data_IF_612051462559
#
_entry.id   IF_612051462559
#
_cell.length_a   1.000
_cell.length_b   1.000
_cell.length_c   1.000
_cell.angle_alpha   90.00
_cell.angle_beta   90.00
_cell.angle_gamma   90.00
#
_symmetry.space_group_name_H-M   'P 1'
#
loop_
_entity.id
_entity.type
_entity.pdbx_description
1 polymer ?
#
# COMPACT_ATOMS: atom_id res chain seq x y z
N UNK A 1 17.27 91.63 4.14
CA UNK A 1 17.16 90.56 2.60
C UNK A 1 18.21 89.50 3.35
N UNK A 2 17.49 88.45 4.18
CA UNK A 2 18.15 87.55 4.53
C UNK A 2 17.68 86.13 5.08
N UNK A 3 16.37 86.75 4.67
CA UNK A 3 15.24 85.25 5.08
C UNK A 3 15.03 84.37 4.08
N UNK A 4 15.40 84.56 2.90
CA UNK A 4 15.09 84.00 1.07
C UNK A 4 16.22 82.54 0.98
N UNK A 5 17.35 82.96 1.19
CA UNK A 5 18.30 81.52 1.54
C UNK A 5 17.97 80.34 2.09
N UNK A 6 17.32 80.45 3.32
CA UNK A 6 17.33 79.37 3.88
C UNK A 6 15.60 78.51 3.70
N UNK A 7 14.77 79.18 3.15
CA UNK A 7 13.83 78.90 2.52
C UNK A 7 14.23 78.17 1.19
N UNK A 8 14.76 78.57 -0.03
CA UNK A 8 15.43 77.81 -1.39
C UNK A 8 16.41 76.67 -0.67
N UNK A 9 16.81 76.66 -0.08
CA UNK A 9 17.79 75.64 0.76
C UNK A 9 17.11 74.30 1.10
N UNK A 10 16.04 74.65 1.96
CA UNK A 10 14.87 73.45 2.25
C UNK A 10 13.98 72.96 1.30
N UNK A 11 13.65 73.81 0.29
CA UNK A 11 12.70 73.49 -0.69
C UNK A 11 13.60 72.40 -1.91
N UNK A 12 15.17 72.67 -2.07
CA UNK A 12 16.06 71.92 -2.92
C UNK A 12 16.33 70.45 -2.15
N UNK A 13 16.60 70.40 -0.60
CA UNK A 13 16.63 69.69 0.52
C UNK A 13 15.32 68.52 0.15
N UNK A 14 14.23 68.87 0.61
CA UNK A 14 13.33 68.25 0.59
C UNK A 14 12.78 67.53 -0.81
N UNK A 15 12.95 68.25 -1.85
CA UNK A 15 13.16 67.74 -3.06
C UNK A 15 13.72 66.64 -3.69
N UNK A 16 15.21 66.82 -3.30
CA UNK A 16 16.25 65.94 -3.08
C UNK A 16 15.65 64.87 -2.12
N UNK A 17 15.59 64.99 -1.08
CA UNK A 17 14.49 63.81 -0.13
C UNK A 17 13.92 62.78 -1.00
N UNK A 18 12.58 63.48 -1.07
CA UNK A 18 11.69 63.21 -2.48
C UNK A 18 12.12 62.27 -3.61
N UNK A 19 13.24 62.22 -3.86
CA UNK A 19 13.89 62.18 -5.56
C UNK A 19 14.42 60.72 -5.01
N UNK A 20 15.05 60.89 -3.87
CA UNK A 20 15.55 59.61 -3.19
C UNK A 20 15.20 58.21 -2.37
N UNK A 21 13.50 58.93 -1.81
CA UNK A 21 12.67 58.21 -1.81
C UNK A 21 11.98 57.44 -3.21
N UNK A 22 11.70 57.95 -3.62
CA UNK A 22 11.29 57.17 -4.79
C UNK A 22 12.08 56.48 -6.00
N UNK A 23 13.60 56.71 -5.68
CA UNK A 23 14.79 55.88 -6.01
C UNK A 23 14.45 54.69 -5.25
N UNK A 24 14.66 54.98 -4.19
CA UNK A 24 14.22 53.71 -2.93
C UNK A 24 13.43 52.54 -3.54
N UNK A 25 12.15 53.74 -3.42
CA UNK A 25 11.16 52.26 -3.46
C UNK A 25 10.89 51.53 -4.73
N UNK A 26 11.62 52.24 -6.10
CA UNK A 26 11.38 51.89 -7.11
C UNK A 26 12.27 50.71 -7.14
N UNK A 27 13.25 50.64 -6.55
CA UNK A 27 14.76 49.31 -6.59
C UNK A 27 13.81 48.16 -5.40
N UNK A 28 13.24 48.89 -4.61
CA UNK A 28 12.28 48.06 -3.53
C UNK A 28 11.67 47.15 -4.54
N UNK A 29 11.01 47.68 -5.22
CA UNK A 29 9.81 47.18 -5.96
C UNK A 29 10.56 45.98 -6.78
N UNK A 30 11.83 46.18 -7.52
CA UNK A 30 12.74 45.31 -8.60
C UNK A 30 13.12 44.12 -7.71
N UNK A 31 13.38 44.28 -6.11
CA UNK A 31 14.16 43.29 -5.18
C UNK A 31 12.74 42.58 -5.45
N UNK A 32 11.65 43.06 -4.83
CA UNK A 32 10.34 41.92 -4.55
C UNK A 32 10.06 41.34 -5.82
N UNK A 33 9.91 41.95 -6.87
CA UNK A 33 9.70 41.07 -8.61
C UNK A 33 10.53 39.90 -8.50
N UNK A 34 11.89 40.66 -8.42
CA UNK A 34 13.11 39.15 -8.24
C UNK A 34 13.05 38.40 -7.49
N UNK A 35 12.46 38.39 -6.74
CA UNK A 35 11.74 37.34 -4.98
C UNK A 35 10.74 36.75 -5.52
N UNK A 36 10.07 37.36 -6.22
CA UNK A 36 8.38 36.90 -6.48
C UNK A 36 8.57 35.63 -7.37
N UNK A 37 9.91 35.06 -8.03
CA UNK A 37 9.42 34.24 -9.49
C UNK A 37 10.31 33.04 -8.96
N UNK A 38 10.79 32.95 -7.57
CA UNK A 38 11.18 31.51 -7.49
C UNK A 38 10.18 30.14 -7.45
N UNK A 39 9.08 30.12 -8.44
CA UNK A 39 8.29 29.07 -8.06
C UNK A 39 8.97 27.95 -8.74
N UNK A 40 9.87 26.98 -7.68
CA UNK A 40 10.55 25.76 -8.32
C UNK A 40 9.65 24.90 -8.65
N UNK A 41 9.74 25.16 -10.40
CA UNK A 41 8.32 24.09 -11.23
C UNK A 41 9.27 23.38 -10.92
N UNK A 42 9.54 21.95 -10.37
CA UNK A 42 9.40 20.86 -10.22
C UNK A 42 8.50 19.43 -11.69
N UNK A 43 9.61 19.27 -12.49
CA UNK A 43 9.14 19.24 -13.45
C UNK A 43 8.85 17.80 -13.49
N UNK A 44 7.46 16.93 -12.88
CA UNK A 44 7.28 15.81 -13.03
C UNK A 44 6.99 15.23 -14.04
N UNK A 45 7.98 14.40 -14.64
CA UNK A 45 7.66 13.46 -15.74
C UNK A 45 6.69 12.05 -15.43
N UNK A 46 5.68 12.13 -15.79
CA UNK A 46 4.88 11.01 -15.81
C UNK A 46 4.70 9.97 -17.21
N UNK A 47 5.13 9.02 -17.14
CA UNK A 47 5.43 8.53 -17.83
C UNK A 47 4.73 6.95 -18.29
N UNK A 48 3.21 7.34 -18.93
CA UNK A 48 1.76 6.43 -18.75
C UNK A 48 2.23 5.35 -19.65
N UNK A 49 3.00 3.88 -19.11
CA UNK A 49 2.80 3.09 -20.78
C UNK A 49 1.61 2.05 -20.70
N UNK A 50 0.93 1.73 -21.18
CA UNK A 50 -0.56 0.87 -20.96
C UNK A 50 -0.40 -0.52 -21.94
N UNK A 51 -0.17 -1.52 -21.42
CA UNK A 51 0.07 -2.77 -22.05
C UNK A 51 -1.18 -3.67 -21.35
N UNK A 52 -1.69 -4.84 -22.30
CA UNK A 52 -2.93 -5.32 -22.78
C UNK A 52 -1.70 -6.81 -22.49
N UNK A 53 -2.65 -7.97 -21.47
CA UNK A 53 -1.99 -8.96 -20.86
C UNK A 53 -3.34 -9.69 -21.16
N UNK A 54 -2.97 -10.93 -22.25
CA UNK A 54 -3.73 -12.39 -22.13
C UNK A 54 -3.96 -13.15 -21.36
N UNK A 55 -4.88 -13.39 -20.09
CA UNK A 55 -5.20 -14.45 -19.29
C UNK A 55 -5.56 -15.58 -19.94
N UNK A 56 -4.92 -16.62 -19.71
CA UNK A 56 -5.22 -18.25 -19.82
C UNK A 56 -6.17 -18.88 -18.72
N UNK A 57 -6.22 -18.50 -17.89
CA UNK A 57 -6.74 -18.65 -16.27
C UNK A 57 -7.87 -18.20 -16.59
N UNK A 58 -9.18 -19.06 -15.86
CA UNK A 58 -10.20 -17.76 -15.27
C UNK A 58 -10.45 -17.49 -13.82
N UNK A 59 -9.29 -16.41 -13.40
CA UNK A 59 -9.64 -16.66 -12.05
C UNK A 59 -10.67 -15.90 -11.52
N UNK A 60 -10.86 -16.69 -10.28
CA UNK A 60 -12.24 -15.92 -9.55
C UNK A 60 -11.72 -14.82 -8.77
N UNK A 61 -10.88 -14.65 -8.46
CA UNK A 61 -9.80 -13.83 -7.47
C UNK A 61 -8.95 -13.82 -7.57
N UNK A 62 -7.68 -12.49 -8.25
CA UNK A 62 -6.70 -12.83 -8.24
C UNK A 62 -5.69 -11.07 -7.56
N UNK A 63 -4.91 -11.33 -7.05
CA UNK A 63 -4.12 -9.80 -6.08
C UNK A 63 -2.68 -10.06 -7.23
N UNK A 64 -2.22 -8.88 -7.53
CA UNK A 64 -1.11 -8.51 -8.11
C UNK A 64 -0.01 -8.03 -7.10
N UNK A 65 1.57 -8.70 -7.48
CA UNK A 65 2.46 -7.78 -6.01
C UNK A 65 3.50 -8.06 -7.04
N UNK A 66 4.48 -7.37 -6.47
CA UNK A 66 5.59 -6.90 -7.29
C UNK A 66 6.87 -8.04 -6.29
N UNK A 67 7.75 -8.73 -6.94
CA UNK A 67 8.67 -9.64 -6.02
C UNK A 67 10.12 -9.08 -6.97
N UNK A 68 11.25 -8.93 -6.67
CA UNK A 68 12.42 -8.74 -7.10
C UNK A 68 12.68 -8.11 -8.52
N UNK A 69 11.34 -7.06 -8.38
CA UNK A 69 10.94 -5.99 -9.31
C UNK A 69 10.52 -7.09 -11.21
N UNK A 70 9.99 -8.09 -10.54
CA UNK A 70 9.22 -8.31 -11.48
C UNK A 70 7.67 -8.59 -11.26
N UNK A 71 6.44 -8.69 -12.33
CA UNK A 71 4.94 -8.90 -11.37
C UNK A 71 4.75 -9.63 -11.73
N UNK A 72 4.42 -10.59 -10.13
CA UNK A 72 3.51 -11.78 -10.00
C UNK A 72 2.15 -11.58 -9.64
N UNK A 73 1.18 -12.16 -9.38
CA UNK A 73 -0.12 -12.83 -9.31
C UNK A 73 -0.46 -13.83 -8.21
N UNK A 74 -1.35 -13.87 -7.46
CA UNK A 74 -1.83 -14.96 -7.21
C UNK A 74 -3.05 -15.27 -7.41
N UNK A 75 -3.61 -16.48 -8.40
CA UNK A 75 -5.13 -16.39 -9.07
C UNK A 75 -5.32 -17.71 -8.54
N UNK A 76 -7.17 -17.65 -7.30
CA UNK A 76 -8.10 -18.42 -7.42
C UNK A 76 -8.62 -18.91 -8.66
N UNK A 77 -8.91 -20.24 -8.99
CA UNK A 77 -9.54 -20.85 -9.62
C UNK A 77 -10.84 -21.79 -9.36
N UNK A 78 -11.62 -21.87 -9.51
CA UNK A 78 -12.76 -22.77 -9.62
C UNK A 78 -12.81 -23.82 -10.35
N UNK A 79 -12.44 -24.78 -10.45
CA UNK A 79 -13.05 -25.84 -11.33
C UNK A 79 -14.25 -26.25 -10.78
N UNK A 80 -15.27 -25.82 -11.51
CA UNK A 80 -16.81 -26.11 -11.56
C UNK A 80 -17.25 -27.33 -11.62
N UNK A 81 -16.23 -28.06 -12.58
CA UNK A 81 -16.98 -29.37 -13.37
C UNK A 81 -16.19 -30.42 -12.37
N UNK A 82 -14.80 -30.39 -11.66
CA UNK A 82 -14.58 -31.35 -10.83
C UNK A 82 -14.76 -30.93 -9.59
N UNK A 83 -15.48 -29.92 -9.06
CA UNK A 83 -15.39 -29.12 -7.75
C UNK A 83 -13.91 -28.98 -6.92
N UNK A 84 -13.02 -28.54 -7.67
CA UNK A 84 -12.29 -28.22 -7.06
C UNK A 84 -11.53 -26.98 -6.30
N UNK A 85 -10.39 -26.24 -6.27
CA UNK A 85 -10.34 -24.85 -6.33
C UNK A 85 -8.76 -25.49 -5.78
N UNK A 86 -8.30 -24.19 -6.88
CA UNK A 86 -6.69 -23.99 -7.31
C UNK A 86 -6.53 -23.01 -6.84
N UNK A 87 -5.24 -22.98 -6.78
CA UNK A 87 -4.71 -21.59 -5.96
C UNK A 87 -3.18 -21.75 -6.73
N UNK A 88 -2.34 -20.77 -7.86
CA UNK A 88 -2.00 -20.36 -9.06
C UNK A 88 -0.61 -19.43 -8.02
N UNK A 89 0.19 -19.65 -8.14
CA UNK A 89 1.40 -17.90 -8.59
C UNK A 89 1.97 -18.31 -9.84
N UNK A 90 1.55 -16.96 -10.71
CA UNK A 90 1.69 -16.47 -11.97
C UNK A 90 2.75 -15.72 -11.71
N UNK A 91 3.56 -15.34 -13.01
CA UNK A 91 4.56 -14.13 -13.29
C UNK A 91 4.29 -13.84 -14.37
N UNK A 92 4.02 -12.60 -14.81
CA UNK A 92 3.83 -11.70 -16.09
C UNK A 92 5.62 -12.21 -16.90
N UNK A 93 5.14 -12.46 -17.41
CA UNK A 93 6.52 -12.95 -18.79
C UNK A 93 6.18 -12.59 -20.15
N UNK A 94 6.56 -11.15 -20.49
CA UNK A 94 6.06 -10.68 -21.37
C UNK A 94 5.00 -10.30 -21.34
N UNK A 95 3.57 -10.44 -22.63
CA UNK A 95 2.01 -9.72 -22.60
C UNK A 95 1.55 -11.31 -21.76
N UNK A 96 2.01 -12.13 -21.18
CA UNK A 96 1.09 -13.84 -20.56
C UNK A 96 1.69 -13.87 -18.83
N UNK A 97 0.50 -14.21 -18.58
CA UNK A 97 0.39 -14.83 -17.35
C UNK A 97 0.79 -16.10 -17.45
N UNK A 98 2.13 -16.53 -17.03
CA UNK A 98 2.45 -18.05 -16.78
C UNK A 98 2.97 -18.69 -15.50
N UNK A 99 1.74 -19.58 -15.21
CA UNK A 99 1.87 -20.19 -13.58
C UNK A 99 3.40 -20.88 -13.55
N UNK A 100 3.56 -20.27 -12.57
CA UNK A 100 5.05 -20.94 -11.82
C UNK A 100 5.29 -22.01 -10.58
N UNK A 101 3.84 -22.31 -10.11
CA UNK A 101 3.66 -22.75 -8.44
C UNK A 101 2.20 -22.93 -8.68
N UNK A 102 1.67 -24.19 -8.29
CA UNK A 102 0.33 -24.41 -7.70
C UNK A 102 0.69 -25.02 -6.45
N UNK A 103 -0.37 -24.47 -5.13
CA UNK A 103 -0.22 -24.15 -3.97
C UNK A 103 -1.18 -24.67 -3.78
N UNK A 104 -2.40 -24.79 -3.85
CA UNK A 104 -3.36 -25.95 -3.84
C UNK A 104 -4.35 -26.64 -4.95
N UNK A 105 -4.48 -27.42 -5.02
CA UNK A 105 -4.58 -28.00 -6.44
C UNK A 105 -6.13 -29.43 -5.81
N UNK A 106 -5.78 -30.81 -6.87
CA UNK A 106 -6.94 -31.66 -6.68
C UNK A 106 -7.92 -32.23 -5.98
N UNK A 107 -7.15 -31.94 -4.73
CA UNK A 107 -7.58 -32.58 -3.09
C UNK A 107 -8.34 -31.28 -2.50
N UNK A 108 -8.47 -30.18 -3.33
CA UNK A 108 -9.17 -29.29 -2.06
C UNK A 108 -10.67 -28.97 -2.70
N UNK A 109 -11.29 -29.57 -2.29
CA UNK A 109 -12.92 -29.38 -2.01
C UNK A 109 -13.31 -27.50 -2.23
N UNK A 110 -14.12 -27.12 -2.89
CA UNK A 110 -14.46 -26.15 -2.59
C UNK A 110 -14.59 -25.63 -1.66
N UNK A 111 -14.07 -24.66 -1.03
CA UNK A 111 -14.35 -24.26 0.17
C UNK A 111 -13.97 -22.78 0.39
N UNK A 112 -14.33 -21.67 0.71
CA UNK A 112 -13.66 -20.29 0.77
C UNK A 112 -12.63 -20.58 1.01
N UNK A 113 -11.36 -19.49 0.82
CA UNK A 113 -10.07 -19.30 1.17
C UNK A 113 -9.77 -17.65 1.49
N UNK A 114 -9.25 -17.41 2.99
CA UNK A 114 -8.30 -16.50 2.45
C UNK A 114 -7.13 -16.45 2.26
N UNK A 115 -6.69 -15.32 1.36
CA UNK A 115 -5.34 -15.43 1.23
C UNK A 115 -4.76 -14.48 1.82
N UNK A 116 -3.58 -14.26 2.92
CA UNK A 116 -2.76 -13.20 3.30
C UNK A 116 -1.63 -13.50 2.18
N UNK A 117 -1.25 -12.19 1.85
CA UNK A 117 0.46 -12.79 0.71
C UNK A 117 1.26 -11.34 1.70
N UNK A 118 2.58 -11.77 1.95
CA UNK A 118 3.35 -10.80 2.16
C UNK A 118 4.70 -10.87 1.57
N UNK A 119 4.89 -9.74 0.63
CA UNK A 119 6.22 -9.70 0.10
C UNK A 119 7.20 -8.64 0.83
N UNK A 120 8.52 -9.26 0.46
CA UNK A 120 9.90 -8.12 1.13
C UNK A 120 10.87 -8.51 0.04
N UNK A 121 11.84 -8.20 -0.24
CA UNK A 121 12.56 -7.99 -0.97
C UNK A 121 13.37 -9.72 -1.17
N UNK A 122 13.29 -10.10 -0.09
CA UNK A 122 13.69 -11.56 -0.13
C UNK A 122 12.93 -12.99 -0.56
N UNK A 123 11.79 -12.26 0.18
CA UNK A 123 10.86 -13.30 -0.14
C UNK A 123 9.50 -13.13 -0.15
N UNK A 124 8.93 -14.60 -0.76
CA UNK A 124 6.80 -14.35 -0.84
C UNK A 124 6.78 -15.26 0.52
N UNK A 125 5.44 -14.44 1.28
CA UNK A 125 5.21 -15.69 2.49
C UNK A 125 3.74 -15.47 1.94
N UNK A 126 3.04 -16.55 1.63
CA UNK A 126 1.32 -16.79 1.75
C UNK A 126 0.85 -17.31 2.72
N UNK A 127 -0.19 -17.13 4.11
CA UNK A 127 -1.12 -17.21 4.74
C UNK A 127 -2.26 -17.67 4.05
N UNK A 128 -2.86 -18.83 3.56
CA UNK A 128 -3.97 -19.51 3.23
C UNK A 128 -4.47 -20.26 4.28
N UNK A 129 -5.62 -19.55 4.50
CA UNK A 129 -6.74 -19.96 5.73
C UNK A 129 -7.97 -20.69 5.15
N UNK A 130 -7.99 -21.56 5.51
CA UNK A 130 -9.45 -22.38 5.12
C UNK A 130 -10.73 -22.28 5.74
N UNK A 131 -11.80 -21.71 5.67
CA UNK A 131 -13.21 -21.44 6.21
C UNK A 131 -14.10 -22.50 6.60
N UNK A 132 -14.88 -22.84 7.77
CA UNK A 132 -15.67 -23.70 8.02
C UNK A 132 -16.86 -22.84 7.90
N UNK A 133 -18.11 -23.83 6.58
CA UNK A 133 -19.45 -23.27 6.14
C UNK A 133 -19.75 -22.05 5.68
N UNK A 134 -18.57 -21.73 4.55
CA UNK A 134 -18.83 -20.37 4.19
C UNK A 134 -18.37 -18.89 4.73
N UNK A 135 -18.60 -19.55 6.31
CA UNK A 135 -18.11 -18.08 6.83
C UNK A 135 -16.73 -18.20 7.30
N UNK A 136 -16.47 -16.97 6.79
CA UNK A 136 -15.32 -16.44 6.95
C UNK A 136 -14.59 -15.43 8.05
N UNK A 137 -15.69 -16.04 9.31
CA UNK A 137 -15.52 -15.74 10.64
C UNK A 137 -14.71 -16.87 11.40
N UNK A 138 -14.55 -18.00 11.14
CA UNK A 138 -13.83 -19.23 11.42
C UNK A 138 -13.10 -20.13 10.61
N UNK A 139 -11.97 -19.65 10.80
CA UNK A 139 -10.90 -20.46 10.20
C UNK A 139 -10.63 -21.49 11.01
N UNK A 140 -10.22 -22.86 10.46
CA UNK A 140 -10.09 -24.06 10.51
C UNK A 140 -8.67 -24.48 10.14
N UNK A 141 -7.89 -24.27 9.22
CA UNK A 141 -6.60 -24.56 9.04
C UNK A 141 -5.97 -23.66 8.08
N UNK A 142 -5.01 -22.80 8.60
CA UNK A 142 -3.90 -21.77 7.87
C UNK A 142 -2.18 -23.11 7.59
N UNK A 143 -2.35 -22.55 6.10
CA UNK A 143 -0.83 -23.00 5.82
C UNK A 143 -0.14 -22.04 5.36
N UNK A 144 1.54 -21.70 5.76
CA UNK A 144 2.31 -20.78 4.97
C UNK A 144 3.45 -21.41 4.34
N UNK A 145 3.18 -20.78 3.10
CA UNK A 145 3.76 -21.25 2.06
C UNK A 145 4.94 -19.86 1.76
N UNK A 146 5.88 -20.51 1.19
CA UNK A 146 6.90 -19.40 1.70
C UNK A 146 8.03 -19.46 -0.07
N UNK A 147 8.59 -18.76 -0.30
CA UNK A 147 9.43 -19.07 -1.35
C UNK A 147 10.20 -17.81 -1.96
N UNK A 148 11.87 -18.07 -1.90
CA UNK A 148 12.85 -17.24 -2.40
C UNK A 148 13.02 -16.50 -3.23
N UNK A 149 12.64 -17.52 -4.05
CA UNK A 149 12.59 -17.31 -5.79
C UNK A 149 11.46 -17.19 -6.70
N UNK A 150 10.18 -16.91 -6.14
CA UNK A 150 9.28 -16.66 -6.64
C UNK A 150 8.42 -17.80 -7.52
N UNK A 151 9.23 -18.97 -7.50
CA UNK A 151 9.31 -20.26 -8.29
C UNK A 151 8.78 -21.05 -7.32
N UNK A 152 9.64 -21.56 -6.92
CA UNK A 152 9.67 -22.86 -5.70
C UNK A 152 8.96 -22.33 -4.21
N UNK A 153 8.08 -22.91 -3.74
CA UNK A 153 7.28 -22.83 -2.30
C UNK A 153 7.32 -24.00 -1.93
N UNK A 154 7.54 -23.58 -0.18
CA UNK A 154 7.57 -24.51 0.23
C UNK A 154 6.29 -24.32 1.57
N UNK A 155 5.34 -25.43 1.75
CA UNK A 155 4.77 -25.56 2.69
C UNK A 155 4.86 -25.91 4.24
N UNK A 156 4.10 -25.18 5.09
CA UNK A 156 3.85 -25.69 6.36
C UNK A 156 2.85 -25.26 6.96
N UNK A 157 2.49 -26.07 7.87
CA UNK A 157 1.42 -25.86 8.53
C UNK A 157 1.22 -24.63 9.67
N UNK A 158 0.70 -24.05 10.08
CA UNK A 158 0.61 -23.04 10.63
C UNK A 158 -0.88 -22.90 11.58
N UNK A 159 -0.67 -22.05 12.83
CA UNK A 159 -1.89 -22.59 13.85
C UNK A 159 -2.17 -21.19 14.30
N UNK A 160 -3.33 -20.16 14.08
CA UNK A 160 -3.69 -19.48 14.16
C UNK A 160 -5.06 -19.63 14.88
N UNK A 161 -5.04 -18.96 16.38
CA UNK A 161 -5.83 -18.93 17.35
C UNK A 161 -7.19 -18.49 16.41
N UNK A 162 -8.53 -19.36 16.27
CA UNK A 162 -9.65 -19.29 15.75
C UNK A 162 -10.03 -17.59 16.78
N UNK A 163 -9.99 -17.24 17.79
CA UNK A 163 -10.23 -15.68 18.54
C UNK A 163 -10.27 -14.90 17.63
N UNK A 164 -8.87 -14.97 17.27
CA UNK A 164 -8.30 -13.83 16.23
C UNK A 164 -9.53 -13.11 14.24
N UNK A 165 -9.88 -15.16 14.54
CA UNK A 165 -11.41 -13.92 13.39
C UNK A 165 -12.55 -14.27 13.84
N UNK A 166 -12.56 -14.23 14.97
CA UNK A 166 -14.02 -14.58 15.62
C UNK A 166 -14.61 -13.06 15.46
N UNK A 167 -15.68 -12.97 14.77
CA UNK A 167 -16.55 -10.96 14.83
C UNK A 167 -15.90 -10.15 13.98
N UNK A 168 -15.11 -10.45 12.96
CA UNK A 168 -14.39 -9.99 11.78
C UNK A 168 -14.24 -10.34 10.44
N UNK A 169 -14.72 -9.23 9.73
CA UNK A 169 -14.95 -10.18 8.38
C UNK A 169 -12.93 -9.81 7.74
N UNK A 170 -12.78 -11.09 6.98
CA UNK A 170 -11.34 -10.82 6.37
C UNK A 170 -11.30 -10.57 5.08
N UNK A 171 -10.64 -10.10 4.05
CA UNK A 171 -10.55 -10.08 2.41
C UNK A 171 -9.37 -10.47 2.30
N UNK A 172 -8.75 -11.64 1.10
CA UNK A 172 -7.53 -11.52 0.69
C UNK A 172 -7.02 -10.18 0.40
N UNK A 173 -5.75 -10.33 0.58
CA UNK A 173 -5.00 -8.98 -0.15
C UNK A 173 -3.10 -9.55 -0.30
N UNK A 174 -2.50 -8.34 -0.57
CA UNK A 174 -1.27 -8.58 -0.67
C UNK A 174 -0.74 -7.00 0.29
N UNK A 175 0.26 -7.38 1.19
CA UNK A 175 0.92 -5.95 1.79
C UNK A 175 2.52 -6.16 1.97
N UNK A 176 3.26 -5.05 2.17
CA UNK A 176 4.41 -5.04 2.35
C UNK A 176 4.99 -5.81 4.36
N UNK A 177 5.61 -6.49 4.40
CA UNK A 177 5.84 -6.49 5.98
C UNK A 177 6.00 -4.97 6.81
N UNK A 178 5.34 -4.54 7.69
CA UNK A 178 5.28 -3.73 8.54
C UNK A 178 6.70 -3.81 9.76
N UNK A 179 7.76 -2.76 9.19
CA UNK A 179 8.72 -2.56 10.32
C UNK A 179 8.54 -1.24 11.38
N UNK A 180 8.32 -1.69 12.52
CA UNK A 180 8.49 -0.87 13.79
C UNK A 180 9.83 -1.26 14.71
N UNK A 181 10.51 0.11 14.65
CA UNK A 181 11.94 -0.07 15.53
C UNK A 181 12.42 -1.41 14.49
N UNK A 182 13.47 -2.28 15.13
CA UNK A 182 14.28 -3.11 14.81
C UNK A 182 13.31 -4.75 14.64
N UNK A 183 12.17 -4.92 14.20
CA UNK A 183 11.40 -5.58 14.25
C UNK A 183 10.43 -5.77 12.86
N UNK A 184 10.21 -6.69 12.29
CA UNK A 184 8.95 -6.75 10.77
C UNK A 184 8.06 -7.52 11.27
N UNK A 185 6.89 -6.75 11.12
CA UNK A 185 5.97 -7.73 11.58
C UNK A 185 4.57 -8.13 10.13
N UNK A 186 4.22 -8.97 9.93
CA UNK A 186 3.29 -10.07 9.17
C UNK A 186 1.87 -9.28 9.82
N UNK A 187 0.82 -8.51 8.82
CA UNK A 187 0.21 -8.11 10.06
C UNK A 187 -1.23 -9.01 9.31
N UNK A 188 -2.07 -9.74 9.63
CA UNK A 188 -3.60 -10.14 9.67
C UNK A 188 -4.08 -9.32 10.05
N UNK A 189 -5.01 -8.27 9.34
CA UNK A 189 -6.52 -7.46 9.78
C UNK A 189 -7.65 -7.79 9.48
N UNK A 190 -8.70 -7.89 10.17
CA UNK A 190 -10.10 -7.87 9.54
C UNK A 190 -11.22 -6.75 9.91
N UNK A 191 -12.24 -6.33 9.80
CA UNK A 191 -12.90 -5.44 9.92
C UNK A 191 -14.22 -6.31 10.96
N UNK A 192 -14.40 -5.44 11.86
CA UNK A 192 -15.78 -5.57 12.93
C UNK A 192 -16.79 -5.72 12.12
N UNK A 193 -17.82 -6.98 11.84
CA UNK A 193 -19.03 -6.90 11.50
C UNK A 193 -20.33 -6.07 11.66
N UNK A 194 -19.76 -6.47 13.15
CA UNK A 194 -21.80 -5.42 13.76
C UNK A 194 -21.13 -4.77 14.37
N UNK A 195 -20.80 -3.21 13.89
CA UNK A 195 -20.84 -2.50 14.92
C UNK A 195 -21.67 -1.23 14.51
N UNK A 196 -22.99 -1.59 13.65
CA UNK A 196 -23.77 -0.71 13.75
C UNK A 196 -25.23 -0.67 14.67
N UNK A 197 -25.43 -1.82 15.68
CA UNK A 197 -26.16 -1.03 16.62
C UNK A 197 -25.90 -1.39 17.69
N UNK A 198 -25.04 -0.98 18.80
CA UNK A 198 -24.41 -0.80 19.92
C UNK A 198 -23.35 -0.45 20.46
N UNK A 199 -22.82 0.76 20.43
CA UNK A 199 -21.84 1.32 21.93
C UNK A 199 -21.63 2.58 21.45
N UNK A 200 -21.36 3.32 22.95
CA UNK A 200 -21.08 4.80 23.18
C UNK A 200 -19.36 4.55 23.31
N UNK A 201 -18.51 3.84 22.27
CA UNK A 201 -17.09 3.51 22.64
C UNK A 201 -16.76 3.63 20.83
N UNK A 202 -16.23 4.75 20.20
CA UNK A 202 -15.50 4.64 18.78
C UNK A 202 -14.67 3.97 17.90
N UNK A 203 -14.43 2.77 19.35
CA UNK A 203 -12.27 2.54 18.70
C UNK A 203 -11.72 1.60 18.20
N UNK A 204 -12.86 0.61 17.38
CA UNK A 204 -12.13 -0.45 16.87
C UNK A 204 -13.06 -1.02 15.34
N UNK A 205 -12.87 -0.10 15.02
CA UNK A 205 -13.45 -0.27 13.25
C UNK A 205 -12.61 -1.66 12.75
N UNK A 206 -11.45 -1.88 12.90
CA UNK A 206 -10.65 -2.77 12.27
C UNK A 206 -9.46 -3.41 14.05
N UNK A 207 -8.95 -4.52 13.73
CA UNK A 207 -8.14 -5.28 14.43
C UNK A 207 -7.03 -5.98 13.43
N UNK A 208 -5.81 -6.14 14.08
CA UNK A 208 -4.93 -6.74 13.66
C UNK A 208 -4.21 -7.68 14.16
N UNK A 209 -3.86 -9.06 13.64
CA UNK A 209 -2.61 -10.09 14.51
C UNK A 209 -1.45 -9.85 13.70
N UNK A 210 -0.41 -9.92 14.54
CA UNK A 210 0.76 -9.79 13.93
C UNK A 210 2.10 -11.19 14.03
N UNK A 211 2.40 -11.25 13.18
CA UNK A 211 3.66 -12.40 13.47
C UNK A 211 4.96 -11.79 13.10
N UNK A 212 5.89 -12.02 13.91
CA UNK A 212 7.59 -11.14 14.14
C UNK A 212 8.04 -12.52 13.29
N UNK A 213 7.61 -13.56 13.30
CA UNK A 213 8.76 -14.49 12.74
C UNK A 213 8.11 -15.33 11.38
N UNK A 214 8.30 -14.57 9.94
CA UNK A 214 7.78 -14.91 8.85
C UNK A 214 6.22 -15.42 8.59
N UNK A 215 5.35 -15.40 10.00
CA UNK A 215 4.39 -15.59 9.35
C UNK A 215 3.79 -17.23 9.84
N UNK A 216 5.08 -17.44 10.91
CA UNK A 216 4.76 -18.84 11.92
C UNK A 216 4.08 -19.03 13.11
N UNK A 217 4.00 -17.98 13.83
CA UNK A 217 3.18 -18.06 14.76
C UNK A 217 2.53 -16.34 14.82
N UNK A 218 1.54 -16.65 15.24
CA UNK A 218 0.34 -15.07 15.50
C UNK A 218 -0.07 -15.05 16.29
N UNK A 219 -0.01 -13.39 16.65
CA UNK A 219 -0.51 -13.28 18.61
C UNK A 219 -1.12 -11.69 18.01
N UNK A 220 -1.76 -11.22 19.08
CA UNK A 220 -2.78 -9.88 19.39
C UNK A 220 -1.55 -8.88 19.16
N UNK A 221 -1.58 -7.75 18.15
CA UNK A 221 -0.90 -6.92 18.14
C UNK A 221 -1.95 -5.68 18.78
#
# INVERSE_FOLDING_TARGET
MKLWLPFIFLIVLVSYIMILLRIALFLLHIVVYLCSERKNKNIILINDETSSLNNTAQCTQDVHFAFKKELYKYCVEHDIKNTELHVYIQKKENNRWISQSELLGKFYKIKPVSIFNFVDDNQIILIICKYINNDKTNAKDCYRWSSQDGTTFTKENVVIDNDIFNNKNYSSYSSAPLKISNKTYLLICGTHSNQLKNNKNEDHLASCTASDDDGRNWRYA
#
